data_IF_592022540777
#
_entry.id   IF_592022540777
#
_cell.length_a   1.000
_cell.length_b   1.000
_cell.length_c   1.000
_cell.angle_alpha   90.00
_cell.angle_beta   90.00
_cell.angle_gamma   90.00
#
_symmetry.space_group_name_H-M   'P 1'
#
loop_
_entity.id
_entity.type
_entity.pdbx_description
1 polymer ?
#
# COMPACT_ATOMS: atom_id res chain seq x y z
N UNK A 1 7.63 12.49 14.45
CA UNK A 1 7.73 12.81 13.03
C UNK A 1 7.90 14.09 12.35
N UNK A 2 8.61 14.84 11.46
CA UNK A 2 8.00 16.04 11.12
C UNK A 2 7.85 14.94 9.96
N UNK A 3 6.40 15.62 8.81
CA UNK A 3 5.86 15.03 7.83
C UNK A 3 5.27 13.12 7.95
N UNK A 4 5.23 12.66 8.84
CA UNK A 4 4.62 11.91 8.92
C UNK A 4 3.31 11.80 10.27
N UNK A 5 1.71 11.96 9.25
CA UNK A 5 0.59 11.88 10.14
C UNK A 5 -0.29 10.66 10.96
N UNK A 6 -0.69 10.43 11.46
CA UNK A 6 -1.62 9.21 11.99
C UNK A 6 -2.28 8.63 11.05
N UNK A 7 -2.73 9.02 9.73
CA UNK A 7 -3.09 8.21 8.34
C UNK A 7 -1.74 7.48 7.84
N UNK A 8 -0.88 7.91 7.81
CA UNK A 8 0.56 7.51 6.88
C UNK A 8 0.78 6.49 8.40
N UNK A 9 0.59 6.25 9.25
CA UNK A 9 1.17 5.25 10.42
C UNK A 9 0.01 4.48 10.60
N UNK A 10 -1.10 4.34 10.61
CA UNK A 10 -2.26 3.55 10.01
C UNK A 10 -2.16 2.95 9.04
N UNK A 11 -1.62 3.51 7.75
CA UNK A 11 -1.30 2.88 6.80
C UNK A 11 -0.40 1.64 6.12
N UNK A 12 0.87 1.95 7.48
CA UNK A 12 2.31 1.31 7.00
C UNK A 12 1.46 -0.03 8.52
N UNK A 13 0.94 -0.11 9.78
CA UNK A 13 0.41 -0.75 10.07
C UNK A 13 -0.13 -1.80 9.66
N UNK A 14 -1.58 -1.64 8.54
CA UNK A 14 -2.45 -2.26 7.94
C UNK A 14 -1.42 -2.83 6.67
N UNK A 15 -0.32 -2.53 6.08
CA UNK A 15 0.65 -3.12 5.44
C UNK A 15 1.32 -4.55 5.76
N UNK A 16 1.86 -4.11 7.14
CA UNK A 16 2.64 -4.73 7.79
C UNK A 16 2.10 -6.07 8.04
N UNK A 17 0.68 -5.40 8.35
CA UNK A 17 -0.03 -7.12 8.95
C UNK A 17 -0.52 -7.72 8.14
N UNK A 18 -0.36 -6.82 6.78
CA UNK A 18 -0.47 -7.96 5.34
C UNK A 18 0.55 -8.36 4.59
N UNK A 19 1.61 -8.13 5.28
CA UNK A 19 2.37 -8.76 4.85
C UNK A 19 3.26 -9.59 5.80
N UNK A 20 3.70 -9.43 6.92
CA UNK A 20 3.72 -10.51 8.12
C UNK A 20 3.06 -11.15 9.22
N UNK A 21 1.85 -10.80 9.04
CA UNK A 21 0.56 -11.41 9.61
C UNK A 21 0.74 -10.63 11.19
N UNK A 22 1.33 -9.30 11.15
CA UNK A 22 1.41 -8.78 12.81
C UNK A 22 0.12 -8.34 12.88
N UNK A 23 -0.37 -8.26 13.82
CA UNK A 23 -2.06 -7.72 14.32
C UNK A 23 -1.69 -6.08 14.54
N UNK A 24 -2.04 -5.62 14.07
CA UNK A 24 -2.74 -4.32 13.50
C UNK A 24 -3.25 -3.45 14.53
N UNK A 25 -4.58 -4.28 14.07
CA UNK A 25 -6.23 -4.21 14.08
C UNK A 25 -6.67 -5.21 14.20
N UNK A 26 -7.14 -6.08 15.14
CA UNK A 26 -8.19 -7.41 15.19
C UNK A 26 -9.52 -7.40 15.29
N UNK A 27 -10.33 -6.01 15.00
CA UNK A 27 -11.34 -5.75 15.14
C UNK A 27 -12.49 -5.34 14.45
N UNK A 28 -11.89 -4.89 13.09
CA UNK A 28 -13.01 -4.70 12.26
C UNK A 28 -12.73 -5.94 10.58
N UNK A 29 -13.98 -6.53 10.56
CA UNK A 29 -13.70 -7.66 9.13
C UNK A 29 -13.87 -6.36 7.86
N UNK A 30 -14.26 -5.43 8.16
CA UNK A 30 -14.33 -4.31 6.19
C UNK A 30 -12.94 -3.70 6.68
N UNK A 31 -11.88 -3.87 7.31
CA UNK A 31 -10.63 -3.48 7.48
C UNK A 31 -9.86 -2.89 6.15
N UNK A 32 -10.25 -3.83 4.55
CA UNK A 32 -9.68 -3.53 3.05
C UNK A 32 -10.92 -2.68 2.88
N UNK A 33 -12.10 -2.64 3.12
CA UNK A 33 -13.17 -2.18 2.38
C UNK A 33 -13.08 -0.57 1.83
N UNK A 34 -12.45 0.48 2.93
CA UNK A 34 -12.23 1.77 3.02
C UNK A 34 -11.09 1.85 1.97
N UNK A 35 -10.81 0.81 1.24
CA UNK A 35 -9.68 1.08 0.25
C UNK A 35 -10.38 1.39 -0.94
N UNK A 36 -11.72 0.84 -1.37
CA UNK A 36 -12.77 0.63 -2.63
C UNK A 36 -14.11 1.17 -2.00
N UNK A 37 -14.13 1.88 -1.10
CA UNK A 37 -15.99 2.56 -1.30
C UNK A 37 -15.97 2.82 0.51
N UNK A 38 -17.06 3.50 0.83
CA UNK A 38 -17.38 3.30 2.17
C UNK A 38 -18.25 2.06 2.65
N UNK A 39 -18.82 1.96 3.40
CA UNK A 39 -20.00 0.93 4.35
C UNK A 39 -21.31 1.30 3.66
N UNK A 40 -21.71 2.61 3.72
CA UNK A 40 -22.90 2.89 2.42
C UNK A 40 -22.64 2.51 1.16
N UNK A 41 -21.52 1.51 0.70
CA UNK A 41 -22.26 1.13 -0.72
C UNK A 41 -21.68 1.83 -1.59
N UNK A 42 -21.25 2.94 -1.23
CA UNK A 42 -20.70 4.70 -2.15
C UNK A 42 -19.19 4.12 -2.26
N UNK A 43 -19.15 4.12 -4.00
CA UNK A 43 -17.58 3.63 -3.86
C UNK A 43 -17.50 5.30 -4.12
N UNK A 44 -16.02 5.40 -2.88
CA UNK A 44 -14.94 6.52 -3.25
C UNK A 44 -14.63 7.13 -4.69
N UNK A 45 -14.17 7.88 -5.04
CA UNK A 45 -13.87 8.06 -6.32
C UNK A 45 -12.41 7.81 -6.11
N UNK A 46 -11.68 7.05 -7.22
CA UNK A 46 -10.04 6.79 -7.26
C UNK A 46 -9.94 8.25 -7.44
N UNK A 47 -8.74 8.44 -6.43
CA UNK A 47 -7.64 9.37 -6.25
C UNK A 47 -6.46 8.70 -7.29
N UNK A 48 -6.35 9.03 -8.35
CA UNK A 48 -5.46 8.90 -9.42
C UNK A 48 -4.23 9.22 -9.08
N UNK A 49 -4.03 10.46 -8.45
CA UNK A 49 -2.88 11.21 -8.05
C UNK A 49 -2.46 10.88 -6.83
N UNK A 50 -2.63 10.75 -5.96
CA UNK A 50 -1.98 9.56 -5.02
C UNK A 50 -1.86 8.11 -5.21
N UNK A 51 -2.64 7.67 -6.13
CA UNK A 51 -2.40 6.14 -6.56
C UNK A 51 -0.81 6.21 -7.93
N UNK A 52 -0.71 6.95 -8.71
CA UNK A 52 0.05 7.19 -9.41
C UNK A 52 1.90 7.43 -8.75
N UNK A 53 1.54 8.17 -7.78
CA UNK A 53 2.39 8.95 -6.68
C UNK A 53 2.97 7.34 -6.01
N UNK A 54 1.92 6.60 -5.37
CA UNK A 54 2.50 5.37 -4.63
C UNK A 54 3.10 4.11 -5.63
N UNK A 55 2.61 3.84 -6.61
CA UNK A 55 3.44 3.44 -7.50
C UNK A 55 4.88 3.88 -8.05
N UNK A 56 4.85 4.95 -7.86
CA UNK A 56 6.15 5.40 -8.61
C UNK A 56 7.09 5.40 -7.16
N UNK A 57 6.61 5.92 -5.67
CA UNK A 57 7.11 5.24 -4.53
C UNK A 57 7.84 3.74 -4.17
N UNK A 58 7.04 3.02 -4.87
CA UNK A 58 7.15 1.18 -4.70
C UNK A 58 7.95 1.22 -5.78
N UNK A 59 8.08 1.54 -6.75
CA UNK A 59 9.11 1.29 -7.97
C UNK A 59 10.47 1.78 -7.89
N UNK A 60 10.74 2.86 -7.18
CA UNK A 60 11.83 3.41 -6.16
C UNK A 60 12.06 2.85 -5.25
N UNK A 61 11.24 2.50 -4.34
CA UNK A 61 11.55 1.59 -3.22
C UNK A 61 12.47 -0.27 -3.81
N UNK A 62 11.74 -0.24 -4.62
CA UNK A 62 12.26 -1.62 -5.09
C UNK A 62 13.87 -1.64 -5.78
N UNK A 63 13.75 -0.40 -6.85
CA UNK A 63 14.82 -0.37 -7.16
C UNK A 63 16.29 0.11 -6.07
N UNK A 64 16.10 0.54 -4.83
CA UNK A 64 16.88 0.72 -4.07
C UNK A 64 16.96 0.28 -2.80
N UNK A 65 15.88 -1.25 -2.93
CA UNK A 65 16.24 -1.97 -2.04
C UNK A 65 17.60 -3.57 -2.71
N UNK A 66 17.84 -3.56 -1.11
CA UNK A 66 19.25 -4.93 -1.41
C UNK A 66 18.68 -6.09 -1.57
N UNK A 67 18.11 -6.75 -3.27
CA UNK A 67 17.51 -7.62 -3.45
C UNK A 67 18.05 -8.33 -4.74
N UNK A 68 18.46 -9.41 -4.88
CA UNK A 68 18.91 -10.04 -6.14
C UNK A 68 18.31 -9.64 -7.41
N UNK A 69 18.76 -9.61 -8.38
CA UNK A 69 18.35 -9.32 -9.83
C UNK A 69 17.37 -9.94 -10.26
N UNK A 70 17.15 -11.40 -10.03
CA UNK A 70 15.58 -11.92 -10.29
C UNK A 70 14.30 -11.43 -9.13
N UNK A 71 14.91 -11.84 -7.86
CA UNK A 71 13.96 -10.66 -7.25
C UNK A 71 13.47 -9.32 -7.53
N UNK A 72 14.23 -8.40 -7.96
CA UNK A 72 14.84 -7.02 -8.24
C UNK A 72 13.60 -7.07 -9.88
N UNK A 73 13.88 -7.70 -10.65
CA UNK A 73 13.25 -7.86 -11.91
C UNK A 73 11.45 -8.04 -11.56
N UNK A 74 11.35 -9.58 -11.03
CA UNK A 74 10.18 -9.80 -10.71
C UNK A 74 9.12 -9.02 -9.76
N UNK A 75 9.73 -8.57 -8.86
CA UNK A 75 8.95 -6.86 -8.29
C UNK A 75 8.64 -6.02 -8.91
N UNK A 76 9.68 -5.73 -9.97
CA UNK A 76 9.59 -4.35 -10.91
C UNK A 76 8.29 -4.83 -11.55
N UNK A 77 8.57 -5.82 -12.57
CA UNK A 77 7.07 -6.72 -13.49
C UNK A 77 5.75 -6.52 -12.41
N UNK A 78 5.59 -7.27 -11.36
CA UNK A 78 4.38 -7.16 -10.52
C UNK A 78 3.98 -5.35 -10.39
N UNK A 79 5.05 -4.31 -10.17
CA UNK A 79 4.59 -3.15 -10.10
C UNK A 79 3.94 -2.28 -11.88
N UNK A 80 4.49 -3.05 -12.49
CA UNK A 80 3.97 -2.40 -14.10
C UNK A 80 2.84 -2.72 -14.13
N UNK A 81 2.44 -4.04 -13.53
CA UNK A 81 0.53 -4.42 -13.47
C UNK A 81 -0.02 -3.27 -13.44
N UNK A 82 0.48 -2.15 -12.50
CA UNK A 82 -0.36 -1.16 -11.78
C UNK A 82 -0.45 0.10 -12.68
N UNK A 83 0.61 -0.01 -13.57
CA UNK A 83 0.45 1.88 -14.58
C UNK A 83 -0.46 1.07 -15.48
#
# INVERSE_FOLDING_TARGET
MKGVGPKTIRALALISELIYGAPASTHDPARFSFAHGGKDGIPYPVDKKTYTQSINYLSQAVNKAKLGYWEKLHALRRVQNFL
#
